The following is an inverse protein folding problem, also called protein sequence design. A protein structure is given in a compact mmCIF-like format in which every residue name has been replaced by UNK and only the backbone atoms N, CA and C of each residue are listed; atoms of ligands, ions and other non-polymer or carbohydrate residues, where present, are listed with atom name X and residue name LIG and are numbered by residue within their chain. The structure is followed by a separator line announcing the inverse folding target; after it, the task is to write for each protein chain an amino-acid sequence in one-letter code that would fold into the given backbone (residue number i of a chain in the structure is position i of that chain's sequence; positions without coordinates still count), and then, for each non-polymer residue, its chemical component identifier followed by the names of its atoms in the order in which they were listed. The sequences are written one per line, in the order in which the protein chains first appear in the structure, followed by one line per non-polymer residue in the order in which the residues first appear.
data_IF_634156086337
#
_entry.id   IF_634156086337
#
_cell.length_a   1.000
_cell.length_b   1.000
_cell.length_c   1.000
_cell.angle_alpha   90.00
_cell.angle_beta   90.00
_cell.angle_gamma   90.00
#
_symmetry.space_group_name_H-M   'P 1'
#
loop_
_entity.id
_entity.type
_entity.pdbx_description
1 polymer ?
#
# COMPACT_ATOMS: atom_id res chain seq x y z
N UNK A 1 -5.81 -3.66 -20.67
CA UNK A 1 -6.20 -4.59 -19.90
C UNK A 1 -5.18 -5.06 -19.35
N UNK A 2 -4.88 -5.94 -20.18
CA UNK A 2 -3.72 -7.14 -19.57
C UNK A 2 -2.85 -6.24 -18.50
N UNK A 3 -2.53 -5.32 -18.75
CA UNK A 3 -1.31 -4.56 -18.10
C UNK A 3 -1.87 -4.56 -16.63
N UNK A 4 -3.10 -4.26 -17.08
CA UNK A 4 -3.95 -3.31 -14.90
C UNK A 4 -4.17 -5.02 -14.54
N UNK A 5 -4.89 -6.44 -15.08
CA UNK A 5 -4.91 -7.52 -14.36
C UNK A 5 -3.40 -7.77 -13.84
N UNK A 6 -2.33 -8.11 -14.34
CA UNK A 6 -1.15 -8.04 -13.76
C UNK A 6 -0.52 -7.52 -12.71
N UNK A 7 -0.27 -6.06 -13.26
CA UNK A 7 -0.29 -5.43 -12.04
C UNK A 7 -1.15 -5.04 -10.34
N UNK A 8 -2.42 -5.87 -10.90
CA UNK A 8 -3.16 -6.11 -9.63
C UNK A 8 -2.98 -7.23 -8.86
N UNK A 9 -2.35 -8.01 -10.02
CA UNK A 9 -2.13 -9.05 -9.48
C UNK A 9 -0.87 -9.37 -8.18
N UNK A 10 0.08 -8.73 -8.72
CA UNK A 10 1.10 -8.83 -8.09
C UNK A 10 1.46 -7.60 -7.19
N UNK A 11 -0.17 -6.98 -7.11
CA UNK A 11 -0.37 -5.83 -5.77
C UNK A 11 -0.43 -6.79 -4.72
N UNK A 12 -1.38 -7.63 -5.15
CA UNK A 12 -2.48 -8.56 -3.67
C UNK A 12 -1.54 -9.85 -3.67
N UNK A 13 -0.78 -10.15 -4.47
CA UNK A 13 0.52 -11.51 -4.20
C UNK A 13 1.22 -10.52 -3.24
N UNK A 14 1.84 -9.37 -3.44
CA UNK A 14 2.92 -8.87 -2.42
C UNK A 14 2.05 -8.94 -0.84
N UNK A 15 0.74 -8.44 -1.09
CA UNK A 15 0.52 -8.35 0.52
C UNK A 15 0.01 -9.77 0.70
N UNK A 16 -0.43 -10.89 0.40
CA UNK A 16 -0.30 -12.45 0.63
C UNK A 16 0.41 -12.76 0.97
N UNK A 17 2.09 -12.18 0.18
CA UNK A 17 3.42 -12.78 0.58
C UNK A 17 3.67 -12.09 2.27
N UNK A 18 3.42 -10.84 2.69
CA UNK A 18 3.73 -10.03 3.85
C UNK A 18 2.69 -11.02 5.14
N UNK A 19 1.34 -11.29 4.89
CA UNK A 19 0.43 -12.29 5.11
C UNK A 19 1.52 -13.35 5.73
N UNK A 20 1.86 -14.05 5.05
CA UNK A 20 2.33 -15.54 5.02
C UNK A 20 3.93 -15.52 6.00
N UNK A 21 4.65 -14.33 5.69
CA UNK A 21 5.52 -13.79 6.58
C UNK A 21 5.25 -13.45 8.21
N UNK A 22 4.04 -13.24 8.57
CA UNK A 22 3.44 -12.77 9.69
C UNK A 22 3.46 -14.32 10.32
N UNK A 23 3.09 -15.49 9.72
CA UNK A 23 2.45 -16.56 10.16
C UNK A 23 0.67 -16.51 9.98
N UNK A 24 0.00 -15.56 9.22
CA UNK A 24 -1.43 -15.37 9.06
C UNK A 24 -2.10 -16.67 8.36
N UNK A 25 -3.24 -17.43 8.96
CA UNK A 25 -3.74 -18.62 8.07
C UNK A 25 -5.07 -17.63 7.86
N UNK A 26 -4.64 -16.82 6.84
CA UNK A 26 -5.68 -16.34 5.65
C UNK A 26 -5.27 -16.65 4.70
N UNK A 27 -6.70 -17.18 4.02
CA UNK A 27 -6.46 -17.18 2.61
C UNK A 27 -5.95 -15.85 1.37
N UNK A 28 -5.86 -16.27 0.23
CA UNK A 28 -5.60 -15.37 -0.75
C UNK A 28 -6.88 -14.19 -0.75
N UNK A 29 -7.87 -15.02 -0.70
CA UNK A 29 -9.42 -14.18 -0.97
C UNK A 29 -9.37 -13.18 0.03
N UNK A 30 -9.32 -13.61 1.53
CA UNK A 30 -9.50 -13.31 2.51
C UNK A 30 -8.76 -11.49 2.73
N UNK A 31 -7.06 -11.56 1.94
CA UNK A 31 -6.11 -10.64 2.37
C UNK A 31 -6.63 -9.59 0.94
N UNK A 32 -6.95 -9.94 0.28
CA UNK A 32 -7.25 -8.83 -1.34
C UNK A 32 -8.34 -8.32 -0.78
N UNK A 33 -9.89 -8.97 -0.10
CA UNK A 33 -10.93 -8.64 0.28
C UNK A 33 -10.57 -7.21 1.03
N UNK A 34 -9.39 -7.54 2.94
CA UNK A 34 -8.90 -6.69 3.83
C UNK A 34 -7.81 -5.49 3.15
N UNK A 35 -7.35 -6.21 2.11
CA UNK A 35 -6.59 -4.99 1.14
C UNK A 35 -7.45 -3.97 0.23
N UNK A 36 -8.86 -4.26 0.04
CA UNK A 36 -8.82 -3.53 -0.88
C UNK A 36 -10.09 -2.62 0.10
N UNK A 37 -10.60 -2.91 1.42
CA UNK A 37 -11.04 -2.16 2.40
C UNK A 37 -10.19 -1.34 2.99
N UNK A 38 -9.34 -2.01 3.21
CA UNK A 38 -7.71 -0.73 3.75
C UNK A 38 -7.80 0.39 2.81
N UNK A 39 -7.49 -0.25 1.30
CA UNK A 39 -7.26 1.03 0.31
C UNK A 39 -8.19 2.25 0.40
N UNK A 40 -9.93 1.47 -0.01
CA UNK A 40 -10.77 2.42 -0.10
C UNK A 40 -11.15 3.45 1.27
N UNK A 41 -10.62 3.12 2.75
CA UNK A 41 -10.94 3.73 3.69
C UNK A 41 -9.80 4.57 3.55
N UNK A 42 -8.83 4.63 3.10
CA UNK A 42 -7.14 5.00 3.18
C UNK A 42 -7.62 6.72 2.14
N UNK A 43 -8.91 6.49 1.40
CA UNK A 43 -9.29 7.59 0.19
C UNK A 43 -9.89 8.74 1.17
N UNK A 44 -10.64 8.49 2.13
CA UNK A 44 -11.29 9.36 3.02
C UNK A 44 -10.33 10.24 3.76
N UNK A 45 -10.32 11.35 3.46
CA UNK A 45 -9.49 12.84 3.95
C UNK A 45 -9.81 12.92 5.82
N UNK A 46 -10.00 11.73 6.57
CA UNK A 46 -9.84 11.75 7.98
C UNK A 46 -8.63 11.90 8.37
N UNK A 47 -7.82 10.90 7.77
CA UNK A 47 -6.05 10.90 8.42
C UNK A 47 -5.04 11.47 7.34
N UNK A 48 -3.97 11.65 7.48
CA UNK A 48 -2.93 11.96 6.96
C UNK A 48 -2.33 10.61 6.34
N UNK A 49 -2.35 10.83 5.12
CA UNK A 49 -1.88 9.09 4.26
C UNK A 49 -2.90 8.28 4.55
N UNK A 50 -4.02 8.12 5.26
CA UNK A 50 -4.28 6.45 5.95
C UNK A 50 -3.77 6.17 7.07
N UNK A 51 -3.10 7.15 7.73
CA UNK A 51 -2.36 6.58 9.19
C UNK A 51 -3.43 6.49 10.15
N UNK A 52 -3.80 5.59 10.56
CA UNK A 52 -4.82 5.39 11.71
C UNK A 52 -6.10 4.41 11.17
N UNK A 53 -7.13 5.32 10.28
CA UNK A 53 -7.88 4.64 9.64
C UNK A 53 -7.47 3.44 8.87
N UNK A 54 -6.31 3.04 8.33
CA UNK A 54 -5.79 1.90 8.14
C UNK A 54 -5.76 0.76 8.82
N UNK A 55 -5.51 1.22 9.94
CA UNK A 55 -4.98 0.32 10.74
C UNK A 55 -6.20 -0.07 11.83
N UNK A 56 -7.08 0.94 11.80
CA UNK A 56 -8.26 0.63 12.65
C UNK A 56 -9.34 -0.41 11.72
N UNK A 57 -9.17 0.05 9.86
CA UNK A 57 -9.50 -0.92 8.92
C UNK A 57 -9.71 -2.39 8.92
N UNK A 58 -7.82 -2.63 9.33
CA UNK A 58 -7.11 -3.83 9.42
C UNK A 58 -7.37 -4.81 10.66
N UNK A 59 -7.44 -3.86 11.95
CA UNK A 59 -7.92 -4.84 13.31
C UNK A 59 -9.24 -4.75 13.01
N UNK A 60 -10.49 -3.70 12.89
CA UNK A 60 -11.71 -4.50 12.42
C UNK A 60 -11.86 -6.36 11.81
N UNK A 61 -11.48 -5.64 10.37
CA UNK A 61 -11.46 -7.44 9.60
C UNK A 61 -10.55 -8.61 10.57
N UNK A 62 -10.08 -8.06 11.03
CA UNK A 62 -8.58 -9.27 11.50
C UNK A 62 -9.49 -9.57 12.95
N UNK A 63 -10.39 -8.90 13.70
CA UNK A 63 -11.16 -9.20 14.57
C UNK A 63 -12.51 -10.14 14.19
N UNK A 64 -12.86 -10.39 13.11
CA UNK A 64 -13.33 -11.18 12.62
C UNK A 64 -13.20 -12.62 12.22
N UNK A 65 -11.82 -12.81 12.62
CA UNK A 65 -11.17 -13.90 11.67
C UNK A 65 -10.15 -14.28 13.36
N UNK A 66 -10.82 -13.84 14.51
CA UNK A 66 -10.40 -14.21 15.91
C UNK A 66 -8.66 -13.96 15.80
N UNK A 67 -8.13 -13.46 15.22
CA UNK A 67 -6.38 -12.42 14.97
C UNK A 67 -6.58 -11.73 16.07
N UNK A 68 -5.44 -11.48 16.34
CA UNK A 68 -4.96 -10.24 17.61
C UNK A 68 -5.01 -9.07 16.90
N UNK A 69 -4.67 -7.88 17.85
CA UNK A 69 -4.87 -6.40 17.48
C UNK A 69 -3.32 -5.96 16.99
N UNK A 70 -2.58 -6.84 17.85
CA UNK A 70 -0.79 -6.72 16.99
C UNK A 70 -0.47 -7.44 15.57
N UNK A 71 -0.94 -8.23 15.33
CA UNK A 71 -0.97 -8.64 14.23
C UNK A 71 -1.47 -8.01 12.91
N UNK A 72 -2.52 -7.32 13.75
CA UNK A 72 -3.70 -6.26 12.91
C UNK A 72 -2.59 -5.06 12.23
N UNK A 73 -1.98 -4.83 13.43
CA UNK A 73 -1.21 -3.30 13.59
C UNK A 73 -0.20 -3.41 12.69
N UNK A 74 0.74 -5.06 12.31
CA UNK A 74 1.97 -4.87 12.02
C UNK A 74 2.18 -5.57 10.63
N UNK A 75 0.81 -6.16 10.29
CA UNK A 75 0.55 -6.04 8.76
C UNK A 75 0.05 -4.79 8.20
N UNK A 76 -0.21 -4.20 9.16
CA UNK A 76 -0.82 -2.61 8.12
C UNK A 76 0.64 -1.96 7.96
N UNK A 77 1.22 -2.01 9.19
CA UNK A 77 2.19 -1.10 9.00
C UNK A 77 3.26 -1.48 7.73
N UNK A 78 3.70 -2.95 8.01
CA UNK A 78 4.51 -3.96 6.47
C UNK A 78 3.94 -3.45 5.06
N UNK A 79 2.77 -3.70 5.24
CA UNK A 79 1.98 -2.65 3.76
C UNK A 79 2.44 -1.57 3.59
N UNK A 80 2.26 -1.26 4.46
CA UNK A 80 2.41 0.36 4.25
C UNK A 80 4.39 0.97 4.41
N UNK A 81 5.01 0.65 4.87
CA UNK A 81 6.40 0.56 4.52
C UNK A 81 6.39 0.11 2.94
N UNK A 82 5.87 -1.19 2.54
CA UNK A 82 6.26 -1.48 1.42
C UNK A 82 5.75 -0.73 0.18
N UNK A 83 4.36 -0.12 0.48
CA UNK A 83 3.96 0.69 -0.62
C UNK A 83 4.93 2.07 -0.36
N UNK A 84 5.71 2.71 1.04
CA UNK A 84 6.15 3.48 0.31
C UNK A 84 7.58 3.93 -0.11
N UNK A 85 7.97 2.39 0.16
CA UNK A 85 9.47 1.87 -0.63
C UNK A 85 9.29 1.51 -2.36
N UNK A 86 7.78 1.12 -2.90
CA UNK A 86 7.22 0.98 -4.40
C UNK A 86 7.21 2.67 -4.70
N UNK A 87 6.45 3.60 -3.91
CA UNK A 87 6.77 4.81 -4.60
C UNK A 87 7.91 5.70 -4.85
N UNK A 88 8.89 5.87 -3.70
CA UNK A 88 10.16 5.99 -3.88
C UNK A 88 10.76 5.94 -5.18
N UNK A 89 10.70 4.61 -5.55
CA UNK A 89 11.40 4.02 -6.78
C UNK A 89 10.98 5.58 -8.06
N UNK A 90 9.83 5.77 -7.86
CA UNK A 90 8.85 7.05 -8.73
C UNK A 90 10.16 8.34 -8.43
N UNK A 91 10.38 8.75 -7.29
CA UNK A 91 10.78 9.82 -7.05
C UNK A 91 12.71 10.11 -7.81
N UNK A 92 13.06 9.01 -8.68
CA UNK A 92 14.33 9.00 -9.41
C UNK A 92 14.15 9.71 -10.76
N UNK A 93 12.97 8.90 -11.82
CA UNK A 93 12.55 9.98 -12.93
C UNK A 93 12.12 11.31 -12.60
N UNK A 94 11.24 11.31 -11.60
CA UNK A 94 10.55 12.92 -11.46
C UNK A 94 11.85 13.29 -11.40
N UNK A 95 12.79 13.58 -10.19
CA UNK A 95 13.93 14.31 -10.26
C UNK A 95 14.72 14.82 -11.28
N UNK A 96 14.90 13.72 -12.34
CA UNK A 96 15.55 13.90 -13.81
C UNK A 96 14.87 14.94 -14.34
N UNK A 97 13.73 14.76 -14.58
CA UNK A 97 12.47 15.49 -15.01
C UNK A 97 12.78 16.84 -14.83
N UNK A 98 12.28 17.04 -13.64
CA UNK A 98 12.53 18.57 -13.01
C UNK A 98 13.57 18.97 -13.00
N UNK A 99 14.74 18.29 -13.18
CA UNK A 99 16.30 19.06 -13.08
C UNK A 99 16.26 19.34 -14.90
N UNK A 100 15.95 18.82 -16.12
CA UNK A 100 15.63 19.03 -17.22
C UNK A 100 14.95 19.86 -17.48
N UNK A 101 14.08 20.19 -17.04
CA UNK A 101 12.93 21.45 -16.97
C UNK A 101 13.65 22.67 -16.27
N UNK A 102 13.91 22.51 -15.21
CA UNK A 102 14.91 23.58 -14.75
C UNK A 102 15.79 24.58 -16.23
N UNK A 103 16.75 22.91 -16.56
CA UNK A 103 17.80 23.80 -17.71
C UNK A 103 17.13 24.64 -18.94
N UNK A 104 16.27 24.13 -19.14
CA UNK A 104 15.13 24.37 -20.27
C UNK A 104 14.75 25.66 -20.30
N UNK A 105 14.65 26.30 -18.89
CA UNK A 105 14.11 27.43 -18.43
C UNK A 105 14.73 28.70 -18.38
N UNK A 106 16.39 28.29 -18.38
CA UNK A 106 17.40 29.03 -17.75
C UNK A 106 17.50 29.10 -19.21
N UNK A 107 17.40 28.54 -20.43
CA UNK A 107 18.21 29.04 -21.56
C UNK A 107 17.15 29.70 -22.64
N UNK A 108 16.12 29.85 -22.00
CA UNK A 108 14.91 30.82 -22.85
C UNK A 108 14.98 32.38 -22.06
N UNK A 109 15.40 32.52 -20.39
CA UNK A 109 15.67 33.80 -19.93
C UNK A 109 17.00 34.10 -20.75
#
# INVERSE_FOLDING_TARGET
FIYLIISWFVYFSARYAIALSLGLNLSFIDITIISSSMALMSILPISIAGLGTREATAIYFFSLFSLSKESALLFSLLVFTTDILVVSFGLIPYLKENFSIKNIKKQID
#
